data_IF_114654594426
#
_entry.id   IF_114654594426
#
_cell.length_a   1.000
_cell.length_b   1.000
_cell.length_c   1.000
_cell.angle_alpha   90.00
_cell.angle_beta   90.00
_cell.angle_gamma   90.00
#
_symmetry.space_group_name_H-M   'P 1'
#
loop_
_entity.id
_entity.type
_entity.pdbx_description
1 polymer ?
#
# COMPACT_ATOMS: atom_id res chain seq x y z
N UNK A 1 15.82 10.91 -1.54
CA UNK A 1 16.28 10.70 -0.22
C UNK A 1 15.96 9.60 0.80
N UNK A 2 16.70 9.03 1.36
CA UNK A 2 16.17 7.68 1.74
C UNK A 2 16.71 8.23 3.78
N UNK A 3 15.71 8.01 4.25
CA UNK A 3 15.39 7.37 6.07
C UNK A 3 15.56 6.24 6.16
N UNK A 4 16.92 5.81 6.88
CA UNK A 4 17.06 4.83 7.66
C UNK A 4 17.01 4.85 9.14
N UNK A 5 16.85 6.29 9.71
CA UNK A 5 16.27 5.64 11.31
C UNK A 5 14.83 5.38 11.70
N UNK A 6 14.02 5.37 12.69
CA UNK A 6 12.98 5.51 13.21
C UNK A 6 13.12 7.57 13.42
N UNK A 7 11.67 7.73 13.24
CA UNK A 7 11.56 9.31 13.17
C UNK A 7 10.54 9.56 13.94
N UNK A 8 10.17 10.31 15.05
CA UNK A 8 9.23 10.46 15.86
C UNK A 8 8.31 11.69 15.11
N UNK A 9 8.85 12.56 14.05
CA UNK A 9 8.23 13.69 13.33
C UNK A 9 6.96 12.65 12.66
N UNK A 10 5.50 13.70 13.46
CA UNK A 10 4.54 13.13 12.96
C UNK A 10 3.68 14.80 11.93
N UNK A 11 4.80 15.35 11.41
CA UNK A 11 4.11 16.48 10.63
C UNK A 11 4.17 16.16 9.46
N UNK A 12 3.64 16.65 8.42
CA UNK A 12 3.54 16.43 7.03
C UNK A 12 4.85 16.25 6.10
N UNK A 13 5.39 15.83 5.20
CA UNK A 13 5.77 15.39 4.56
C UNK A 13 5.50 16.06 2.78
N UNK A 14 5.67 16.40 2.16
CA UNK A 14 5.51 16.74 1.01
C UNK A 14 6.82 16.11 -0.31
N UNK A 15 6.35 15.32 -1.26
CA UNK A 15 7.40 14.54 -2.15
C UNK A 15 7.19 15.19 -3.09
N UNK A 16 7.79 16.74 -3.63
CA UNK A 16 7.68 17.18 -4.78
C UNK A 16 8.05 16.82 -6.20
N UNK A 17 9.04 16.09 -5.74
CA UNK A 17 10.13 15.11 -6.64
C UNK A 17 11.24 14.35 -6.12
N UNK A 18 11.78 13.40 -7.44
CA UNK A 18 12.49 12.10 -6.84
C UNK A 18 11.77 11.43 -6.07
N UNK A 19 12.86 10.40 -5.71
CA UNK A 19 11.93 9.63 -4.33
C UNK A 19 12.54 9.42 -2.89
N UNK A 20 11.45 9.50 -2.40
CA UNK A 20 11.43 9.39 -0.96
C UNK A 20 11.60 8.03 -0.43
N UNK A 21 12.02 7.22 0.19
CA UNK A 21 12.31 5.71 0.76
C UNK A 21 12.76 5.67 1.67
N UNK A 22 11.78 4.75 2.95
CA UNK A 22 12.12 4.43 3.80
C UNK A 22 11.38 3.35 4.56
N UNK A 23 10.93 3.01 5.77
CA UNK A 23 9.96 2.11 6.64
C UNK A 23 9.02 2.69 7.20
N UNK A 24 8.24 1.96 7.67
CA UNK A 24 7.24 2.66 8.84
C UNK A 24 7.17 3.15 9.40
N UNK A 25 8.80 2.85 10.47
CA UNK A 25 9.38 3.45 11.38
C UNK A 25 10.15 4.97 10.87
N UNK A 26 10.87 4.72 9.95
CA UNK A 26 10.82 6.23 9.27
C UNK A 26 10.30 7.33 8.59
N UNK A 27 9.37 7.14 8.26
CA UNK A 27 8.34 7.83 7.02
C UNK A 27 7.14 7.78 8.23
N UNK A 28 7.10 9.13 8.86
CA UNK A 28 5.56 9.01 9.44
C UNK A 28 5.27 10.58 9.43
N UNK A 29 3.55 10.59 9.66
CA UNK A 29 2.88 11.86 9.17
C UNK A 29 2.46 11.30 8.15
N UNK A 30 1.87 12.41 7.53
CA UNK A 30 0.81 12.35 6.81
C UNK A 30 1.98 12.18 5.36
N UNK A 31 2.14 12.13 4.17
CA UNK A 31 2.77 12.01 2.63
C UNK A 31 1.87 12.92 1.95
N UNK A 32 1.98 14.23 0.89
CA UNK A 32 2.12 14.81 -0.05
C UNK A 32 2.49 13.76 -1.29
N UNK A 33 2.60 13.16 -1.63
CA UNK A 33 3.29 12.13 -2.78
C UNK A 33 3.07 12.69 -4.31
N UNK A 34 3.44 13.76 -4.23
CA UNK A 34 3.75 14.33 -6.18
C UNK A 34 4.52 13.29 -6.77
N UNK A 35 5.53 12.34 -6.60
CA UNK A 35 6.42 11.76 -7.52
C UNK A 35 6.60 10.43 -7.06
N UNK A 36 7.59 10.36 -6.10
CA UNK A 36 7.20 8.55 -5.58
C UNK A 36 7.93 8.83 -3.94
N UNK A 37 7.11 7.45 -3.92
CA UNK A 37 7.53 6.92 -2.02
C UNK A 37 8.07 5.33 -2.38
N UNK A 38 8.51 5.07 -1.39
CA UNK A 38 9.05 3.29 -1.43
C UNK A 38 8.97 3.12 0.29
N UNK A 39 8.45 1.99 0.29
CA UNK A 39 8.58 1.55 1.48
C UNK A 39 9.63 0.44 0.93
N UNK A 40 10.64 0.66 1.63
CA UNK A 40 11.41 -0.85 1.87
C UNK A 40 11.66 -1.55 3.34
N UNK A 41 10.76 -2.34 3.95
CA UNK A 41 10.38 -3.12 4.85
C UNK A 41 10.93 -3.96 5.05
N UNK A 42 11.77 -4.47 5.56
CA UNK A 42 12.39 -6.03 5.92
C UNK A 42 11.75 -6.23 7.35
N UNK A 43 11.05 -5.94 8.12
CA UNK A 43 10.32 -6.46 9.34
C UNK A 43 8.97 -5.96 9.51
N UNK A 44 8.05 -6.68 9.72
CA UNK A 44 6.23 -5.79 9.93
C UNK A 44 6.50 -4.78 10.56
N UNK A 45 5.48 -3.77 10.34
CA UNK A 45 4.99 -2.27 10.33
C UNK A 45 4.06 -1.89 10.28
N UNK A 46 3.11 -1.17 10.30
CA UNK A 46 2.16 -0.15 10.41
C UNK A 46 2.32 1.57 9.93
N UNK A 47 1.60 1.74 8.78
CA UNK A 47 1.57 3.15 8.33
C UNK A 47 0.30 3.51 8.66
N UNK A 48 0.21 4.58 9.59
CA UNK A 48 -1.44 4.91 9.59
C UNK A 48 -0.85 6.63 9.41
N UNK A 49 -0.25 6.94 8.35
CA UNK A 49 -0.31 8.23 8.39
C UNK A 49 -1.32 8.13 6.42
N UNK A 50 -2.11 9.62 6.02
CA UNK A 50 -2.35 9.33 4.89
C UNK A 50 -1.80 10.02 3.54
N UNK A 51 -1.85 9.11 2.53
CA UNK A 51 -1.08 9.07 1.33
C UNK A 51 -1.47 9.81 0.56
N UNK A 52 -1.26 11.12 0.16
CA UNK A 52 -2.47 11.99 -1.24
C UNK A 52 -1.11 12.11 -2.18
N UNK A 53 -1.64 12.58 -3.24
CA UNK A 53 -0.79 13.17 -3.98
C UNK A 53 -1.17 12.55 -6.00
N UNK A 54 -0.65 12.91 -6.49
CA UNK A 54 0.02 12.34 -8.25
C UNK A 54 1.01 11.14 -8.10
N UNK A 55 1.51 10.86 -6.99
CA UNK A 55 2.77 10.08 -7.43
C UNK A 55 2.53 8.25 -6.88
N UNK A 56 3.75 7.60 -7.05
CA UNK A 56 3.54 6.40 -6.97
C UNK A 56 3.83 5.82 -5.62
N UNK A 57 3.46 4.78 -5.39
CA UNK A 57 3.79 4.04 -4.09
C UNK A 57 5.01 2.29 -4.64
N UNK A 58 6.02 2.60 -3.59
CA UNK A 58 6.41 1.15 -4.26
C UNK A 58 6.94 0.18 -2.81
N UNK A 59 6.31 -0.56 -2.54
CA UNK A 59 6.32 -1.81 -1.47
C UNK A 59 7.89 -2.80 -1.98
N UNK A 60 8.78 -2.79 -1.32
CA UNK A 60 9.91 -3.69 -1.15
C UNK A 60 10.45 -4.11 0.57
N UNK A 61 11.28 -4.76 0.16
CA UNK A 61 11.57 -6.06 1.22
C UNK A 61 10.94 -6.86 1.73
N UNK A 62 11.20 -7.77 2.60
CA UNK A 62 10.49 -8.94 2.97
C UNK A 62 9.33 -8.84 4.23
N UNK A 63 9.51 -7.57 4.80
CA UNK A 63 7.89 -7.30 5.77
C UNK A 63 7.11 -7.15 5.07
N UNK A 64 5.71 -6.97 6.20
CA UNK A 64 4.60 -6.57 5.36
C UNK A 64 4.45 -4.74 5.74
N UNK A 65 4.47 -4.27 5.11
CA UNK A 65 3.55 -2.80 5.85
C UNK A 65 1.83 -2.92 5.46
N UNK A 66 1.50 -2.55 6.46
CA UNK A 66 0.21 -2.94 7.01
C UNK A 66 -0.18 -0.96 6.81
N UNK A 67 -1.00 -0.28 5.41
CA UNK A 67 -1.87 0.89 5.52
C UNK A 67 -3.03 0.99 5.98
N UNK A 68 -3.27 1.49 7.26
CA UNK A 68 -4.53 2.26 7.66
C UNK A 68 -5.27 3.58 7.45
N UNK A 69 -4.03 4.23 6.89
CA UNK A 69 -4.60 5.67 6.69
C UNK A 69 -5.53 5.72 5.14
N UNK A 70 -6.64 6.41 5.18
CA UNK A 70 -7.52 6.58 4.08
C UNK A 70 -6.69 7.10 2.73
N UNK A 71 -5.94 6.46 1.91
CA UNK A 71 -5.13 7.15 0.77
C UNK A 71 -5.52 7.60 -0.54
N UNK A 72 -5.48 8.27 -1.10
CA UNK A 72 -5.38 9.08 -2.47
C UNK A 72 -5.10 9.72 -2.92
N UNK A 73 -3.43 9.14 -3.09
CA UNK A 73 -2.39 8.76 -4.43
C UNK A 73 -2.79 8.69 -5.69
N UNK A 74 -2.98 8.94 -6.74
CA UNK A 74 -3.34 8.56 -7.79
C UNK A 74 -2.10 7.69 -8.96
N UNK A 75 -0.91 7.75 -8.45
CA UNK A 75 0.01 7.43 -9.39
C UNK A 75 0.22 5.68 -9.16
N UNK A 76 -0.71 5.07 -8.44
CA UNK A 76 -0.80 3.26 -8.19
C UNK A 76 0.04 2.87 -7.06
N UNK A 77 0.15 1.52 -7.36
CA UNK A 77 0.98 0.79 -6.24
C UNK A 77 2.11 -0.50 -6.41
N UNK A 78 3.12 -0.22 -6.28
CA UNK A 78 3.78 -1.64 -7.50
C UNK A 78 4.22 -2.13 -5.87
N UNK A 79 4.07 -3.37 -5.89
CA UNK A 79 4.18 -4.48 -5.00
C UNK A 79 5.23 -5.40 -5.49
N UNK A 80 6.44 -5.38 -5.22
CA UNK A 80 8.11 -5.99 -5.50
C UNK A 80 8.36 -7.07 -4.42
N UNK A 81 8.26 -7.37 -3.47
CA UNK A 81 8.62 -7.91 -2.27
C UNK A 81 7.90 -7.66 -0.66
N UNK A 82 7.86 -8.88 -0.75
CA UNK A 82 6.89 -9.30 0.68
C UNK A 82 5.36 -8.98 1.07
N UNK A 83 4.80 -8.25 1.71
CA UNK A 83 3.66 -8.30 2.17
C UNK A 83 3.09 -7.09 1.95
N UNK A 84 1.90 -5.90 1.21
CA UNK A 84 1.13 -4.87 0.82
C UNK A 84 -0.42 -5.63 1.85
N UNK A 85 -0.29 -5.33 2.96
CA UNK A 85 -2.07 -5.17 3.72
C UNK A 85 -2.33 -3.87 3.72
N UNK A 86 -3.79 -3.77 3.51
CA UNK A 86 -4.52 -2.62 3.45
C UNK A 86 -6.30 -3.27 3.03
N UNK A 87 -6.54 -2.24 3.14
CA UNK A 87 -8.71 -2.08 3.11
C UNK A 87 -8.75 -1.53 1.80
N UNK A 88 -10.12 -1.59 1.16
CA UNK A 88 -10.49 -1.31 0.07
C UNK A 88 -10.22 0.78 0.22
N UNK A 89 -9.98 1.46 1.09
CA UNK A 89 -9.90 2.62 1.54
C UNK A 89 -8.21 2.96 1.56
N UNK A 90 -7.50 1.92 2.09
CA UNK A 90 -5.92 2.32 2.55
C UNK A 90 -5.33 2.03 0.90
N UNK A 91 -5.87 1.38 0.43
CA UNK A 91 -4.85 1.26 -1.28
C UNK A 91 -5.79 2.12 -2.52
N UNK A 92 -5.16 3.18 -3.04
CA UNK A 92 -5.48 3.99 -4.15
C UNK A 92 -4.85 3.68 -5.54
N UNK A 93 -5.51 3.72 -6.48
CA UNK A 93 -4.92 4.07 -8.10
C UNK A 93 -4.52 2.24 -8.03
N UNK A 94 -4.20 1.80 -9.29
CA UNK A 94 -3.78 0.53 -9.99
C UNK A 94 -3.18 0.18 -9.07
N UNK A 95 -3.09 -1.00 -9.00
CA UNK A 95 -1.71 -2.20 -8.17
C UNK A 95 -1.03 -2.73 -9.24
N UNK A 96 0.12 -3.08 -9.44
CA UNK A 96 1.12 -4.02 -9.85
C UNK A 96 1.53 -4.99 -8.95
N UNK A 97 0.64 -5.98 -8.27
CA UNK A 97 1.47 -7.04 -8.00
C UNK A 97 2.19 -8.49 -8.05
N UNK A 98 3.49 -8.27 -7.80
CA UNK A 98 4.31 -8.97 -8.10
C UNK A 98 4.97 -10.07 -6.71
N UNK A 99 4.38 -9.56 -5.61
CA UNK A 99 4.47 -10.31 -4.32
C UNK A 99 2.88 -11.03 -3.86
N UNK A 100 2.90 -10.03 -3.08
CA UNK A 100 1.44 -10.38 -2.13
C UNK A 100 0.54 -9.04 -1.57
N UNK A 101 -0.43 -9.33 -1.72
CA UNK A 101 -1.31 -8.32 -1.80
C UNK A 101 -2.34 -8.53 -0.56
N UNK A 102 -2.70 -8.57 0.74
CA UNK A 102 -3.49 -8.78 1.64
C UNK A 102 -4.42 -7.59 1.92
N UNK A 103 -6.18 -7.49 1.49
CA UNK A 103 -6.98 -6.93 1.99
C UNK A 103 -7.19 -7.51 3.13
N UNK A 104 -7.70 -6.72 4.24
CA UNK A 104 -8.16 -6.63 5.66
C UNK A 104 -9.31 -6.41 5.48
N UNK A 105 -10.36 -6.71 5.49
CA UNK A 105 -11.66 -5.85 5.08
C UNK A 105 -12.56 -5.93 6.67
N UNK A 106 -12.89 -4.74 7.66
CA UNK A 106 -13.43 -4.80 8.63
C UNK A 106 -14.69 -4.59 8.63
N UNK A 107 -15.06 -3.68 7.33
CA UNK A 107 -16.68 -2.41 7.01
C UNK A 107 -16.43 -3.50 5.51
N UNK A 108 -17.99 -3.23 4.85
CA UNK A 108 -18.07 -3.61 3.60
C UNK A 108 -17.48 -2.76 2.31
N UNK A 109 -17.02 -3.08 1.88
CA UNK A 109 -15.97 -2.00 1.03
C UNK A 109 -16.06 -2.07 -0.50
N UNK A 110 -15.59 -1.17 -1.65
CA UNK A 110 -15.53 -1.30 -3.11
C UNK A 110 -13.74 -0.74 -2.98
N UNK A 111 -13.11 -1.96 -3.84
CA UNK A 111 -11.89 -1.74 -4.33
C UNK A 111 -11.89 -1.47 -6.37
N UNK A 112 -12.12 0.00 -6.88
CA UNK A 112 -12.24 0.29 -7.87
C UNK A 112 -11.52 -0.08 -8.98
N UNK A 113 -10.03 0.43 -8.47
CA UNK A 113 -8.89 -0.06 -9.42
C UNK A 113 -8.67 -1.05 -9.84
N UNK A 114 -7.78 -1.21 -10.73
CA UNK A 114 -7.08 -2.58 -11.56
C UNK A 114 -5.89 -3.13 -10.12
N UNK A 115 -6.37 -4.62 -10.27
CA UNK A 115 -4.90 -5.09 -9.74
C UNK A 115 -4.67 -5.95 -11.15
N UNK A 116 -3.48 -5.91 -11.19
CA UNK A 116 -2.71 -6.81 -11.81
C UNK A 116 -1.21 -7.94 -11.61
N UNK A 117 -0.63 -8.12 -12.13
CA UNK A 117 0.52 -8.81 -11.80
C UNK A 117 0.34 -10.35 -11.46
N UNK A 118 1.57 -11.42 -10.63
CA UNK A 118 1.67 -12.77 -10.81
C UNK A 118 1.82 -13.42 -8.93
N UNK A 119 1.75 -12.39 -8.60
CA UNK A 119 1.45 -12.12 -7.11
C UNK A 119 0.15 -12.63 -6.58
N UNK A 120 -0.13 -12.86 -5.00
CA UNK A 120 -0.92 -13.49 -4.68
C UNK A 120 -1.69 -12.45 -3.92
N UNK A 121 -3.55 -13.00 -4.37
CA UNK A 121 -3.96 -11.69 -3.35
C UNK A 121 -4.61 -12.24 -2.19
N UNK A 122 -5.08 -12.06 -1.12
CA UNK A 122 -5.57 -12.23 0.15
C UNK A 122 -6.59 -11.84 0.57
N UNK A 123 -7.86 -12.52 0.92
CA UNK A 123 -9.05 -11.36 1.66
C UNK A 123 -9.21 -11.75 2.68
N UNK A 124 -9.13 -11.46 3.82
CA UNK A 124 -9.36 -11.18 5.21
C UNK A 124 -10.26 -10.59 5.55
N UNK A 125 -10.47 -10.43 6.77
CA UNK A 125 -11.69 -10.02 7.98
C UNK A 125 -12.88 -10.02 7.28
N UNK A 126 -13.58 -10.06 8.43
CA UNK A 126 -15.31 -10.41 8.26
C UNK A 126 -16.24 -9.47 7.42
N UNK A 127 -15.56 -8.19 7.10
CA UNK A 127 -16.25 -8.22 5.91
C UNK A 127 -16.28 -8.31 4.27
N UNK A 128 -17.23 -7.71 3.85
CA UNK A 128 -17.28 -7.74 1.98
C UNK A 128 -16.34 -6.61 2.01
N UNK A 129 -15.84 -7.33 0.66
CA UNK A 129 -14.69 -6.93 -0.42
C UNK A 129 -15.30 -6.89 -1.61
N UNK A 130 -15.35 -5.87 -2.56
CA UNK A 130 -16.02 -5.88 -3.44
C UNK A 130 -15.01 -5.10 -4.61
N UNK A 131 -14.48 -6.11 -5.39
CA UNK A 131 -13.90 -5.55 -6.50
C UNK A 131 -14.48 -5.49 -7.92
N UNK A 132 -14.30 -4.11 -8.04
CA UNK A 132 -15.16 -3.80 -9.63
C UNK A 132 -14.10 -2.97 -10.99
N UNK A 133 -13.17 -3.24 -10.53
CA UNK A 133 -11.75 -2.95 -11.51
C UNK A 133 -11.83 -4.24 -12.41
N UNK A 134 -11.56 -3.78 -13.72
CA UNK A 134 -10.99 -4.97 -14.51
C UNK A 134 -9.79 -5.66 -14.57
N UNK A 135 -9.51 -6.59 -13.45
CA UNK A 135 -8.46 -7.10 -12.48
C UNK A 135 -7.84 -8.13 -13.61
N UNK A 136 -6.63 -8.06 -13.90
CA UNK A 136 -6.01 -8.98 -14.60
C UNK A 136 -4.64 -10.08 -14.13
N UNK A 137 -4.88 -9.83 -12.91
CA UNK A 137 -4.17 -10.65 -11.94
C UNK A 137 -4.12 -12.05 -12.33
N UNK A 138 -2.97 -12.82 -12.64
CA UNK A 138 -2.80 -14.04 -12.73
C UNK A 138 -2.16 -15.33 -11.68
N UNK A 139 -1.63 -14.39 -10.42
CA UNK A 139 -1.58 -15.12 -9.06
C UNK A 139 -2.91 -15.83 -8.58
N UNK A 140 -2.64 -16.43 -7.53
CA UNK A 140 -3.69 -16.88 -6.71
C UNK A 140 -4.48 -15.99 -6.01
N UNK A 141 -5.61 -16.32 -5.57
CA UNK A 141 -6.74 -15.34 -4.87
C UNK A 141 -6.96 -16.36 -3.97
N UNK A 142 -7.12 -16.15 -2.60
CA UNK A 142 -7.52 -16.85 -1.71
C UNK A 142 -8.31 -16.10 -0.77
N UNK A 143 -9.47 -16.36 -0.60
CA UNK A 143 -10.38 -16.14 0.78
C UNK A 143 -10.79 -16.91 2.07
N UNK A 144 -10.40 -16.29 2.93
CA UNK A 144 -10.40 -16.64 4.48
C UNK A 144 -11.22 -16.47 5.22
N UNK A 145 -11.83 -15.29 4.74
CA UNK A 145 -13.15 -14.74 5.79
C UNK A 145 -13.75 -13.75 5.06
N UNK A 146 -15.55 -13.83 5.31
CA UNK A 146 -16.12 -12.19 4.89
C UNK A 146 -16.70 -12.87 2.90
#
# INVERSE_FOLDING_TARGET
>A
LTLSGANIYSGGTTVSAGTLQGTTTSLQGSIVNDSSVIFNQSTDGTYAGIISGGGSLTKLGSGTVILTGANSYSGGTTVIAGTLQCNSGSLSGDTLNNAAVVFNQTSDGTYADVISGSGSLTKIGTAKLTLTGGNTHSGGTTVSAG
#
